data_IF_509899292983
#
_entry.id   IF_509899292983
#
_cell.length_a   1.000
_cell.length_b   1.000
_cell.length_c   1.000
_cell.angle_alpha   90.00
_cell.angle_beta   90.00
_cell.angle_gamma   90.00
#
_symmetry.space_group_name_H-M   'P 1'
#
loop_
_entity.id
_entity.type
_entity.pdbx_description
1 polymer ?
#
# COMPACT_ATOMS: atom_id res chain seq x y z
N UNK A 1 -40.88 -104.63 -74.32
CA UNK A 1 -40.90 -103.48 -74.26
C UNK A 1 -42.53 -103.31 -74.89
N UNK A 2 -43.58 -102.98 -73.43
CA UNK A 2 -44.71 -102.44 -73.97
C UNK A 2 -44.68 -100.50 -74.31
N UNK A 3 -45.62 -100.10 -74.78
CA UNK A 3 -45.69 -98.61 -75.47
C UNK A 3 -45.60 -97.72 -73.80
N UNK A 4 -46.16 -98.37 -72.56
CA UNK A 4 -46.19 -97.74 -71.29
C UNK A 4 -45.08 -97.58 -70.74
N UNK A 5 -44.12 -98.48 -70.83
CA UNK A 5 -42.68 -98.77 -70.61
C UNK A 5 -41.64 -97.98 -70.77
N UNK A 6 -41.87 -97.06 -72.22
CA UNK A 6 -41.01 -96.35 -73.19
C UNK A 6 -41.28 -95.12 -72.69
N UNK A 7 -42.74 -94.79 -72.57
CA UNK A 7 -42.90 -93.16 -71.82
C UNK A 7 -42.55 -93.26 -70.64
N UNK A 8 -42.77 -94.37 -69.60
CA UNK A 8 -42.04 -94.30 -68.57
C UNK A 8 -40.42 -93.75 -68.10
N UNK A 9 -39.76 -94.60 -68.90
CA UNK A 9 -38.44 -94.55 -69.23
C UNK A 9 -37.87 -93.20 -69.66
N UNK A 10 -39.00 -92.54 -70.85
CA UNK A 10 -38.54 -91.08 -71.05
C UNK A 10 -39.04 -90.24 -69.96
N UNK A 11 -39.99 -90.39 -69.64
CA UNK A 11 -40.65 -89.76 -68.45
C UNK A 11 -39.70 -89.44 -67.08
N UNK A 12 -38.74 -90.56 -66.74
CA UNK A 12 -38.01 -90.66 -65.52
C UNK A 12 -36.56 -90.40 -66.07
N UNK A 13 -35.73 -90.38 -67.35
CA UNK A 13 -34.79 -89.54 -67.74
C UNK A 13 -35.02 -88.35 -67.69
N UNK A 14 -36.00 -87.61 -68.13
CA UNK A 14 -36.45 -86.09 -67.74
C UNK A 14 -36.62 -85.41 -66.50
N UNK A 15 -37.31 -86.22 -65.70
CA UNK A 15 -36.97 -86.02 -64.35
C UNK A 15 -35.78 -85.74 -63.50
N UNK A 16 -34.98 -87.14 -64.13
CA UNK A 16 -33.76 -87.16 -63.35
C UNK A 16 -32.86 -85.76 -64.44
N UNK A 17 -33.17 -85.45 -65.56
CA UNK A 17 -31.96 -84.49 -65.90
C UNK A 17 -32.40 -83.00 -65.36
N UNK A 18 -33.62 -83.00 -65.01
CA UNK A 18 -33.96 -81.66 -64.69
C UNK A 18 -33.81 -81.70 -63.12
N UNK A 19 -33.29 -82.51 -62.24
CA UNK A 19 -33.00 -82.94 -60.76
C UNK A 19 -31.54 -82.84 -61.23
N UNK A 20 -30.82 -82.86 -61.75
CA UNK A 20 -29.50 -82.81 -62.28
C UNK A 20 -28.85 -81.63 -62.64
N UNK A 21 -30.05 -80.74 -63.57
CA UNK A 21 -29.95 -79.41 -63.83
C UNK A 21 -30.24 -78.72 -62.51
N UNK A 22 -31.06 -78.99 -61.43
CA UNK A 22 -31.71 -78.28 -60.36
C UNK A 22 -30.73 -78.47 -59.31
N UNK A 23 -30.32 -79.58 -58.95
CA UNK A 23 -28.66 -79.71 -58.32
C UNK A 23 -27.71 -78.60 -58.80
N UNK A 24 -27.42 -79.15 -59.93
CA UNK A 24 -26.21 -77.82 -60.71
C UNK A 24 -26.64 -76.38 -60.73
N UNK A 25 -27.70 -75.67 -60.90
CA UNK A 25 -27.57 -74.47 -60.50
C UNK A 25 -27.88 -73.97 -59.20
N UNK A 26 -28.38 -74.99 -58.38
CA UNK A 26 -28.55 -75.15 -57.01
C UNK A 26 -26.67 -74.89 -56.04
N UNK A 27 -26.31 -76.31 -56.85
CA UNK A 27 -24.72 -76.02 -56.83
C UNK A 27 -24.04 -74.72 -56.84
N UNK A 28 -24.22 -74.38 -58.02
CA UNK A 28 -23.25 -72.74 -58.26
C UNK A 28 -24.02 -71.65 -58.03
N UNK A 29 -25.48 -71.51 -57.96
CA UNK A 29 -26.18 -69.64 -57.14
C UNK A 29 -25.78 -70.53 -55.42
N UNK A 30 -25.35 -71.42 -54.90
CA UNK A 30 -24.48 -71.36 -53.31
C UNK A 30 -23.45 -71.28 -53.34
N UNK A 31 -22.58 -71.22 -54.35
CA UNK A 31 -21.07 -71.39 -53.93
C UNK A 31 -21.05 -69.63 -54.71
N UNK A 32 -21.69 -69.28 -55.28
CA UNK A 32 -21.66 -67.87 -55.66
C UNK A 32 -21.51 -67.06 -54.76
N UNK A 33 -23.32 -67.27 -53.99
CA UNK A 33 -23.26 -66.53 -52.32
C UNK A 33 -22.51 -66.59 -51.55
N UNK A 34 -21.72 -68.24 -51.63
CA UNK A 34 -21.22 -68.03 -50.32
C UNK A 34 -20.13 -67.16 -50.86
N UNK A 35 -19.43 -66.97 -52.05
CA UNK A 35 -18.19 -66.11 -52.29
C UNK A 35 -18.55 -64.13 -52.53
N UNK A 36 -20.01 -64.39 -52.73
CA UNK A 36 -20.55 -62.62 -52.17
C UNK A 36 -20.34 -62.51 -50.83
N UNK A 37 -20.85 -63.40 -49.92
CA UNK A 37 -20.58 -63.30 -48.27
C UNK A 37 -19.37 -63.22 -47.61
N UNK A 38 -18.26 -64.03 -48.83
CA UNK A 38 -17.27 -63.60 -48.15
C UNK A 38 -16.27 -62.22 -48.60
N UNK A 39 -16.89 -61.83 -49.75
CA UNK A 39 -16.19 -60.59 -50.13
C UNK A 39 -17.21 -59.65 -49.52
N UNK A 40 -18.56 -59.71 -49.08
CA UNK A 40 -18.99 -58.58 -48.34
C UNK A 40 -18.15 -58.75 -46.60
N UNK A 41 -18.21 -59.84 -46.33
CA UNK A 41 -17.50 -60.12 -44.84
C UNK A 41 -15.64 -59.83 -44.95
N UNK A 42 -15.24 -59.73 -46.39
CA UNK A 42 -14.03 -58.96 -46.17
C UNK A 42 -14.00 -57.65 -46.22
N UNK A 43 -14.63 -57.09 -47.26
CA UNK A 43 -15.12 -55.61 -46.92
C UNK A 43 -15.61 -55.01 -45.64
N UNK A 44 -16.23 -55.36 -45.41
CA UNK A 44 -16.70 -55.15 -44.26
C UNK A 44 -15.82 -55.16 -42.87
N UNK A 45 -14.47 -56.07 -42.81
CA UNK A 45 -13.37 -55.92 -41.98
C UNK A 45 -12.13 -54.54 -42.46
N UNK A 46 -12.20 -54.25 -43.61
CA UNK A 46 -11.23 -53.70 -44.34
C UNK A 46 -12.07 -52.07 -43.81
N UNK A 47 -13.11 -51.53 -43.81
CA UNK A 47 -14.12 -50.87 -43.45
C UNK A 47 -13.49 -50.87 -42.12
N UNK A 48 -13.95 -51.62 -41.11
CA UNK A 48 -13.46 -51.65 -39.43
C UNK A 48 -12.27 -51.22 -39.31
N UNK A 49 -11.45 -51.80 -39.92
CA UNK A 49 -9.81 -51.85 -39.93
C UNK A 49 -9.10 -50.14 -40.13
N UNK A 50 -10.11 -49.20 -41.48
CA UNK A 50 -9.69 -48.23 -41.86
C UNK A 50 -10.51 -47.11 -40.97
N UNK A 51 -11.26 -47.44 -39.80
CA UNK A 51 -12.05 -46.99 -39.25
C UNK A 51 -11.05 -46.88 -37.56
N UNK A 52 -10.36 -47.60 -37.33
CA UNK A 52 -9.37 -48.07 -36.52
C UNK A 52 -7.77 -47.15 -36.66
N UNK A 53 -7.73 -47.46 -38.11
CA UNK A 53 -6.10 -46.81 -38.70
C UNK A 53 -7.00 -44.73 -38.25
N UNK A 54 -7.94 -44.70 -38.58
CA UNK A 54 -8.68 -43.11 -38.38
C UNK A 54 -8.46 -42.84 -37.20
N UNK A 55 -9.03 -43.36 -36.10
CA UNK A 55 -9.47 -43.52 -35.20
C UNK A 55 -7.65 -43.36 -34.25
N UNK A 56 -7.19 -43.97 -34.65
CA UNK A 56 -5.63 -44.14 -34.14
C UNK A 56 -4.90 -43.22 -34.43
N UNK A 57 -4.96 -42.70 -35.77
CA UNK A 57 -4.01 -41.35 -36.20
C UNK A 57 -5.01 -40.09 -35.23
N UNK A 58 -5.92 -40.18 -35.26
CA UNK A 58 -6.75 -38.86 -33.91
C UNK A 58 -6.19 -39.00 -32.74
N UNK A 59 -6.30 -40.34 -31.79
CA UNK A 59 -5.62 -40.43 -30.72
C UNK A 59 -4.04 -40.00 -30.83
N UNK A 60 -3.61 -40.98 -31.64
CA UNK A 60 -1.75 -40.26 -32.02
C UNK A 60 -1.84 -38.46 -32.10
N UNK A 61 -2.25 -38.04 -32.54
CA UNK A 61 -2.15 -36.56 -32.75
C UNK A 61 -2.49 -35.59 -31.31
N UNK A 62 -3.76 -36.39 -30.80
CA UNK A 62 -3.77 -35.97 -29.29
C UNK A 62 -2.63 -36.48 -28.10
N UNK A 63 -2.02 -37.35 -28.48
CA UNK A 63 -1.47 -38.01 -27.49
C UNK A 63 0.24 -37.04 -28.05
N UNK A 64 0.43 -36.63 -29.31
CA UNK A 64 1.43 -35.95 -29.18
C UNK A 64 1.44 -34.06 -28.70
N UNK A 65 -0.06 -33.33 -28.74
CA UNK A 65 -0.51 -32.30 -27.83
C UNK A 65 0.02 -32.66 -26.48
N UNK A 66 -0.51 -34.06 -26.15
CA UNK A 66 -0.20 -33.78 -24.60
C UNK A 66 1.19 -34.48 -24.20
N UNK A 67 1.61 -35.27 -25.12
CA UNK A 67 3.23 -35.02 -25.00
C UNK A 67 3.72 -33.58 -24.82
N UNK A 68 3.90 -32.31 -25.42
CA UNK A 68 4.51 -31.38 -25.41
C UNK A 68 3.92 -30.69 -24.13
N UNK A 69 3.02 -31.12 -23.65
CA UNK A 69 2.01 -30.31 -22.23
C UNK A 69 2.90 -31.12 -20.86
N UNK A 70 3.71 -32.55 -21.49
CA UNK A 70 4.21 -33.19 -20.44
C UNK A 70 5.18 -32.93 -20.01
N UNK A 71 5.82 -34.02 -18.92
CA UNK A 71 7.09 -32.98 -18.08
C UNK A 71 8.12 -33.91 -19.07
N UNK A 72 9.33 -33.84 -18.68
CA UNK A 72 10.22 -34.65 -19.58
C UNK A 72 10.25 -36.23 -18.98
N UNK A 73 10.52 -37.15 -19.69
CA UNK A 73 10.84 -38.50 -19.73
C UNK A 73 12.10 -39.07 -18.72
N UNK A 74 13.06 -38.05 -18.70
CA UNK A 74 14.25 -38.46 -17.69
C UNK A 74 13.53 -37.37 -16.62
N UNK A 75 13.72 -38.83 -15.17
CA UNK A 75 13.42 -38.27 -13.82
C UNK A 75 14.25 -37.27 -13.15
N UNK A 76 15.60 -37.18 -13.73
CA UNK A 76 16.52 -36.24 -12.68
C UNK A 76 16.22 -35.08 -13.63
N UNK A 77 15.95 -34.86 -15.02
CA UNK A 77 15.94 -33.63 -15.51
C UNK A 77 14.13 -32.92 -14.92
N UNK A 78 13.38 -33.90 -14.98
CA UNK A 78 11.95 -33.74 -14.65
C UNK A 78 11.68 -33.26 -13.20
N UNK A 79 12.54 -33.63 -12.52
CA UNK A 79 12.46 -33.00 -11.18
C UNK A 79 13.19 -31.84 -10.66
N UNK A 80 14.75 -31.51 -11.25
CA UNK A 80 14.87 -30.37 -11.64
C UNK A 80 13.88 -29.18 -11.68
N UNK A 81 13.57 -29.84 -13.30
CA UNK A 81 12.81 -28.44 -14.17
C UNK A 81 11.26 -28.38 -13.46
N UNK A 82 11.15 -28.96 -12.96
CA UNK A 82 9.74 -28.68 -12.41
C UNK A 82 9.56 -28.36 -11.17
N UNK A 83 10.85 -28.89 -10.29
CA UNK A 83 11.01 -27.86 -9.18
C UNK A 83 11.25 -25.76 -9.20
N UNK A 84 12.08 -26.33 -10.05
CA UNK A 84 13.07 -24.66 -10.81
C UNK A 84 11.48 -23.75 -10.81
N UNK A 85 10.82 -24.36 -11.92
CA UNK A 85 9.69 -23.50 -12.65
C UNK A 85 8.61 -23.33 -11.30
N UNK A 86 8.37 -24.53 -9.87
CA UNK A 86 7.56 -24.03 -9.06
C UNK A 86 8.43 -23.18 -8.12
N UNK A 87 9.66 -22.63 -7.88
CA UNK A 87 10.72 -21.85 -7.09
C UNK A 87 10.27 -20.60 -7.99
N UNK A 88 10.62 -20.34 -9.12
CA UNK A 88 10.67 -19.22 -10.50
C UNK A 88 9.32 -18.90 -9.93
N UNK A 89 8.08 -19.37 -9.88
CA UNK A 89 6.60 -19.06 -9.94
C UNK A 89 6.30 -18.58 -8.68
N UNK A 90 6.81 -19.11 -7.17
CA UNK A 90 6.66 -18.41 -6.05
C UNK A 90 7.50 -17.29 -5.68
N UNK A 91 8.96 -16.99 -6.72
CA UNK A 91 9.51 -15.89 -6.48
C UNK A 91 8.98 -14.63 -7.65
N UNK A 92 7.99 -15.10 -8.36
CA UNK A 92 7.27 -14.01 -9.69
C UNK A 92 6.25 -13.63 -8.83
N UNK A 93 5.71 -14.19 -7.73
CA UNK A 93 4.33 -13.43 -6.77
C UNK A 93 5.16 -13.20 -5.63
N UNK A 94 6.55 -12.70 -5.55
CA UNK A 94 6.97 -12.65 -4.16
C UNK A 94 6.73 -12.97 -2.61
N UNK A 95 6.21 -14.60 -3.05
CA UNK A 95 6.48 -15.96 -2.22
C UNK A 95 7.67 -15.44 -1.29
N UNK A 96 7.38 -15.28 -0.20
CA UNK A 96 8.80 -15.60 1.04
C UNK A 96 8.92 -17.15 1.47
N UNK A 97 9.99 -17.14 1.94
CA UNK A 97 10.42 -18.63 2.36
C UNK A 97 10.05 -19.54 1.49
N UNK A 98 9.88 -19.61 0.08
CA UNK A 98 10.06 -20.49 -0.64
C UNK A 98 10.42 -21.80 -0.63
N UNK A 99 9.73 -22.64 -0.38
CA UNK A 99 10.24 -24.19 0.26
C UNK A 99 9.48 -25.10 -1.13
N UNK A 100 10.13 -25.80 -2.30
CA UNK A 100 9.76 -27.08 -3.00
C UNK A 100 10.34 -28.20 -2.50
N UNK A 101 9.42 -29.23 -1.98
CA UNK A 101 9.63 -30.31 -1.48
C UNK A 101 9.60 -31.03 -2.55
N UNK A 102 10.55 -31.69 -3.59
CA UNK A 102 10.61 -32.81 -4.38
C UNK A 102 10.43 -34.44 -4.45
N UNK A 103 9.99 -35.24 -5.00
CA UNK A 103 9.78 -36.63 -5.07
C UNK A 103 10.78 -37.28 -4.80
N UNK A 104 11.12 -38.22 -3.94
CA UNK A 104 12.24 -39.79 -4.68
C UNK A 104 11.56 -40.81 -5.03
N UNK A 105 10.32 -40.49 -5.63
CA UNK A 105 9.82 -41.45 -6.24
C UNK A 105 8.62 -40.98 -6.94
N UNK A 106 8.18 -41.79 -8.40
CA UNK A 106 6.60 -41.34 -8.68
C UNK A 106 5.67 -42.47 -7.71
N UNK A 107 4.82 -41.45 -7.86
CA UNK A 107 3.18 -41.36 -6.89
C UNK A 107 2.82 -43.10 -7.49
N UNK A 108 2.55 -42.72 -8.80
CA UNK A 108 2.21 -44.16 -9.30
C UNK A 108 2.69 -43.54 -11.03
N UNK A 109 3.27 -45.29 -11.47
CA UNK A 109 3.26 -45.60 -12.74
C UNK A 109 2.84 -46.48 -13.62
N UNK A 110 2.37 -46.17 -14.62
CA UNK A 110 1.91 -47.48 -15.87
C UNK A 110 2.71 -47.16 -17.10
N UNK A 111 2.32 -47.76 -17.72
CA UNK A 111 3.26 -48.07 -19.51
C UNK A 111 2.47 -46.83 -20.31
N UNK A 112 1.78 -46.01 -19.87
CA UNK A 112 1.24 -44.80 -20.82
C UNK A 112 2.08 -43.42 -20.13
N UNK A 113 2.25 -43.50 -18.80
CA UNK A 113 2.32 -41.98 -17.79
C UNK A 113 3.19 -42.63 -16.24
N UNK A 114 3.64 -41.62 -15.69
CA UNK A 114 4.32 -41.47 -14.84
C UNK A 114 3.76 -40.66 -13.79
N UNK A 115 3.01 -40.11 -12.60
CA UNK A 115 2.43 -39.26 -11.83
C UNK A 115 3.39 -39.05 -10.51
N UNK A 116 3.98 -37.64 -10.65
CA UNK A 116 4.79 -37.30 -9.37
C UNK A 116 4.42 -36.30 -9.12
N UNK A 117 4.60 -36.31 -7.54
CA UNK A 117 3.69 -35.34 -6.44
C UNK A 117 5.05 -34.09 -6.14
N UNK A 118 4.52 -32.67 -5.85
CA UNK A 118 5.64 -31.73 -5.63
C UNK A 118 4.46 -31.01 -4.53
N UNK A 119 5.15 -30.46 -3.58
CA UNK A 119 4.78 -29.48 -2.33
C UNK A 119 5.89 -28.40 -2.31
N UNK A 120 4.56 -27.14 -2.28
CA UNK A 120 5.15 -25.42 -2.52
C UNK A 120 4.57 -25.57 -1.44
N UNK A 121 5.49 -24.77 -0.36
CA UNK A 121 5.54 -24.00 1.18
C UNK A 121 5.90 -22.66 0.75
N UNK A 122 5.28 -21.31 1.46
CA UNK A 122 5.84 -20.08 1.89
C UNK A 122 4.76 -19.44 2.46
N UNK A 123 5.17 -17.98 2.43
CA UNK A 123 4.25 -17.18 3.24
C UNK A 123 4.21 -15.90 2.11
N UNK A 124 2.65 -15.47 2.16
CA UNK A 124 3.21 -14.32 1.39
C UNK A 124 1.01 -13.63 1.53
N UNK A 125 1.03 -12.10 0.68
CA UNK A 125 -0.49 -11.81 1.19
C UNK A 125 -1.78 -12.31 0.08
N UNK A 126 -2.99 -12.16 0.32
CA UNK A 126 -3.83 -13.26 -0.05
C UNK A 126 -4.11 -12.91 -1.15
N UNK A 127 -3.39 -11.46 -1.67
CA UNK A 127 -3.84 -11.15 -3.21
C UNK A 127 -2.30 -11.74 -4.09
N UNK A 128 -1.46 -11.88 -3.65
CA UNK A 128 -0.29 -12.75 -4.10
C UNK A 128 -0.71 -14.39 -4.52
N UNK A 129 -1.27 -14.88 -3.31
CA UNK A 129 -1.70 -16.52 -3.24
C UNK A 129 -2.85 -16.69 -4.32
N UNK A 130 -3.67 -16.15 -4.21
CA UNK A 130 -4.36 -15.51 -5.67
C UNK A 130 -3.98 -15.82 -7.19
N UNK A 131 -2.66 -14.91 -7.05
CA UNK A 131 -1.68 -14.66 -8.27
C UNK A 131 -1.18 -15.81 -8.36
N UNK A 132 -0.52 -16.81 -7.28
CA UNK A 132 0.14 -17.80 -7.90
C UNK A 132 -0.73 -18.89 -8.57
N UNK A 133 -2.05 -18.96 -7.45
CA UNK A 133 -3.09 -20.21 -8.62
C UNK A 133 -3.53 -19.41 -9.56
N UNK A 134 -3.50 -18.66 -9.97
CA UNK A 134 -3.83 -18.14 -10.91
C UNK A 134 -2.99 -18.09 -12.56
N UNK A 135 -1.55 -18.15 -11.88
CA UNK A 135 -0.31 -18.54 -13.02
C UNK A 135 -0.04 -20.03 -12.63
N UNK A 136 -0.54 -20.65 -12.14
CA UNK A 136 0.18 -22.28 -11.44
C UNK A 136 -1.20 -22.72 -12.74
N UNK A 137 -2.14 -22.50 -12.91
CA UNK A 137 -3.06 -22.93 -13.36
C UNK A 137 -2.91 -22.30 -15.14
N UNK A 138 -2.85 -20.93 -15.43
CA UNK A 138 -2.77 -20.73 -16.48
C UNK A 138 -1.63 -21.35 -16.88
N UNK A 139 -0.18 -21.84 -16.40
CA UNK A 139 0.59 -22.79 -17.14
C UNK A 139 0.24 -23.55 -17.63
N UNK A 140 0.93 -24.28 -18.99
CA UNK A 140 -0.15 -25.29 -19.91
C UNK A 140 0.90 -26.57 -19.82
N UNK A 141 1.04 -27.00 -18.18
CA UNK A 141 1.74 -28.16 -18.09
C UNK A 141 0.18 -29.55 -17.44
N UNK A 142 0.78 -30.50 -17.69
CA UNK A 142 -0.22 -31.80 -17.24
C UNK A 142 0.36 -31.78 -16.08
N UNK A 143 -0.46 -31.10 -15.14
CA UNK A 143 -0.48 -30.75 -13.81
C UNK A 143 -2.08 -30.39 -13.50
N UNK A 144 -1.95 -30.81 -11.97
CA UNK A 144 -3.08 -29.78 -11.24
C UNK A 144 -2.75 -29.99 -9.61
N UNK A 145 -3.67 -29.08 -8.68
CA UNK A 145 -3.45 -28.99 -7.12
C UNK A 145 -4.24 -29.70 -7.20
N UNK A 146 -3.61 -31.37 -6.03
CA UNK A 146 -3.96 -32.07 -5.54
C UNK A 146 -4.55 -31.55 -4.06
N UNK A 147 -4.13 -30.96 -3.21
CA UNK A 147 -4.72 -30.15 -2.25
C UNK A 147 -4.28 -28.83 -1.69
N UNK A 148 -4.66 -27.99 -1.30
CA UNK A 148 -4.44 -27.06 -1.32
C UNK A 148 -4.97 -26.11 0.43
N UNK A 149 -4.10 -25.62 1.50
CA UNK A 149 -4.23 -24.90 2.84
C UNK A 149 -3.69 -24.39 2.62
N UNK A 150 -4.13 -22.96 3.70
CA UNK A 150 -3.41 -22.18 4.10
C UNK A 150 -3.76 -21.55 5.58
N UNK A 151 -2.90 -21.03 6.48
CA UNK A 151 -3.04 -21.02 7.43
C UNK A 151 -2.54 -19.30 8.09
N UNK A 152 -3.87 -18.48 8.07
CA UNK A 152 -3.38 -17.35 8.50
C UNK A 152 -2.48 -16.97 9.64
N UNK A 153 -1.19 -15.94 9.28
CA UNK A 153 -0.12 -15.69 10.54
C UNK A 153 -0.76 -14.20 10.97
N UNK A 154 -1.29 -13.12 10.23
CA UNK A 154 -2.20 -12.26 10.40
C UNK A 154 -3.20 -11.97 9.64
N UNK A 155 -3.76 -11.05 9.47
CA UNK A 155 -4.95 -9.89 9.15
C UNK A 155 -4.64 -9.84 7.17
N UNK A 156 -3.16 -10.00 7.06
CA UNK A 156 -2.77 -10.24 5.28
C UNK A 156 -2.13 -11.11 5.19
N UNK A 157 -1.52 -11.73 5.77
CA UNK A 157 -0.54 -12.81 5.41
C UNK A 157 -1.17 -13.73 6.06
N UNK A 158 -1.05 -15.05 4.57
CA UNK A 158 -0.69 -16.24 4.96
C UNK A 158 -0.04 -17.35 4.52
N UNK A 159 0.42 -18.64 5.46
CA UNK A 159 0.86 -19.18 5.18
C UNK A 159 0.31 -20.38 4.77
N UNK A 160 0.78 -20.53 3.13
CA UNK A 160 0.16 -21.61 2.57
C UNK A 160 1.18 -23.09 1.99
N UNK A 161 0.25 -24.09 1.78
CA UNK A 161 0.55 -25.73 1.95
C UNK A 161 0.01 -25.52 0.31
N UNK A 162 0.78 -25.83 -0.59
CA UNK A 162 0.38 -26.38 -2.51
C UNK A 162 0.71 -27.71 -2.39
N UNK A 163 -0.29 -29.01 -2.81
CA UNK A 163 0.46 -29.90 -3.22
C UNK A 163 -0.20 -29.97 -4.70
N UNK A 164 0.59 -30.40 -5.61
CA UNK A 164 0.64 -30.46 -6.79
C UNK A 164 0.96 -31.74 -7.41
N UNK A 165 0.21 -32.49 -8.95
CA UNK A 165 0.36 -33.44 -9.33
C UNK A 165 1.39 -33.50 -10.44
N UNK A 166 1.95 -33.78 -11.06
CA UNK A 166 2.09 -33.61 -12.73
C UNK A 166 2.57 -34.42 -13.43
N UNK A 167 2.03 -34.54 -14.44
CA UNK A 167 2.30 -36.08 -15.59
C UNK A 167 3.40 -36.41 -16.72
N UNK A 168 4.38 -37.24 -16.49
CA UNK A 168 5.00 -37.38 -17.15
C UNK A 168 4.98 -38.48 -18.52
N UNK A 169 4.62 -38.00 -19.61
CA UNK A 169 4.33 -39.49 -20.30
C UNK A 169 5.53 -40.01 -21.11
N UNK A 170 5.27 -42.17 -21.29
CA UNK A 170 6.12 -42.18 -21.30
C UNK A 170 7.35 -42.29 -22.76
N UNK A 171 6.21 -41.34 -24.08
CA UNK A 171 6.56 -41.41 -25.08
C UNK A 171 6.93 -39.75 -24.95
N UNK A 172 6.93 -39.40 -23.81
CA UNK A 172 7.91 -37.68 -23.63
C UNK A 172 8.92 -37.68 -24.37
N UNK A 173 9.59 -36.19 -24.71
CA UNK A 173 11.39 -36.47 -24.60
C UNK A 173 11.75 -36.12 -23.63
N UNK A 174 12.70 -37.03 -23.52
CA UNK A 174 13.88 -37.61 -21.81
C UNK A 174 14.03 -35.67 -21.86
N UNK A 175 14.29 -35.31 -22.19
CA UNK A 175 14.59 -33.68 -22.02
C UNK A 175 13.74 -32.21 -22.48
N UNK A 176 12.39 -32.82 -22.82
CA UNK A 176 11.17 -32.10 -23.14
C UNK A 176 11.19 -30.99 -22.58
N UNK A 177 10.76 -29.82 -23.57
CA UNK A 177 11.70 -28.52 -22.76
C UNK A 177 9.65 -28.03 -22.30
N UNK A 178 9.86 -26.74 -21.05
CA UNK A 178 8.05 -26.36 -20.79
C UNK A 178 7.72 -26.47 -21.79
N UNK A 179 6.30 -26.28 -21.57
CA UNK A 179 5.43 -26.26 -22.83
C UNK A 179 4.97 -24.60 -22.67
N UNK A 180 5.03 -24.10 -23.43
CA UNK A 180 4.70 -22.33 -23.99
C UNK A 180 3.20 -21.90 -24.10
N UNK A 181 3.24 -21.02 -23.77
CA UNK A 181 1.59 -20.26 -24.07
C UNK A 181 0.46 -20.92 -22.59
N UNK A 182 -0.62 -20.60 -22.61
CA UNK A 182 -1.62 -20.40 -21.82
C UNK A 182 -2.25 -21.98 -21.60
N UNK A 183 -2.68 -22.61 -21.03
CA UNK A 183 -3.44 -23.73 -20.50
C UNK A 183 -4.89 -23.63 -21.33
N UNK A 184 -5.72 -22.10 -21.04
CA UNK A 184 -6.64 -21.92 -21.73
C UNK A 184 -7.57 -22.30 -20.34
N UNK A 185 -7.65 -22.80 -19.43
CA UNK A 185 -8.25 -23.41 -17.90
C UNK A 185 -9.09 -22.00 -17.33
N UNK A 186 -7.99 -20.66 -17.72
CA UNK A 186 -8.89 -19.44 -16.64
C UNK A 186 -9.90 -18.94 -17.75
N UNK A 187 -11.03 -18.60 -17.80
CA UNK A 187 -12.14 -18.28 -17.95
C UNK A 187 -11.79 -16.39 -18.38
N UNK A 188 -10.99 -15.90 -17.19
CA UNK A 188 -10.44 -14.46 -17.24
C UNK A 188 -9.16 -14.29 -16.60
N UNK A 189 -8.58 -13.40 -17.18
CA UNK A 189 -7.20 -13.04 -16.74
C UNK A 189 -7.42 -13.10 -15.15
N UNK A 190 -6.10 -13.27 -14.35
CA UNK A 190 -5.77 -13.75 -12.92
C UNK A 190 -6.34 -12.18 -11.90
N UNK A 191 -6.04 -11.21 -12.60
CA UNK A 191 -6.78 -9.47 -12.40
C UNK A 191 -8.01 -9.13 -12.05
N UNK A 192 -8.96 -10.29 -12.81
CA UNK A 192 -10.53 -9.68 -12.50
C UNK A 192 -10.82 -11.10 -11.60
N UNK A 193 -9.71 -11.93 -11.50
CA UNK A 193 -10.09 -12.92 -10.03
C UNK A 193 -10.42 -12.33 -8.76
N UNK A 194 -9.14 -11.78 -8.90
CA UNK A 194 -8.75 -11.43 -7.49
C UNK A 194 -9.61 -10.19 -7.29
N UNK A 195 -9.55 -9.35 -8.32
CA UNK A 195 -11.28 -8.18 -7.97
C UNK A 195 -12.10 -8.64 -7.15
N UNK A 196 -12.66 -9.50 -8.23
CA UNK A 196 -14.16 -10.39 -7.83
C UNK A 196 -14.10 -11.41 -6.57
N UNK A 197 -12.85 -11.73 -5.57
CA UNK A 197 -12.73 -12.30 -5.13
C UNK A 197 -12.39 -11.60 -3.56
N UNK A 198 -11.48 -10.84 -3.73
CA UNK A 198 -10.98 -9.59 -2.86
C UNK A 198 -11.74 -8.70 -2.42
N UNK A 199 -12.55 -7.90 -3.19
CA UNK A 199 -13.87 -7.06 -3.20
C UNK A 199 -14.80 -7.43 -2.04
N UNK A 200 -15.27 -9.07 -2.34
CA UNK A 200 -16.09 -9.80 -1.25
C UNK A 200 -15.54 -10.15 0.42
N UNK A 201 -14.73 -9.93 0.45
CA UNK A 201 -13.75 -9.89 1.62
C UNK A 201 -14.41 -10.78 2.64
N UNK A 202 -14.03 -12.49 1.92
CA UNK A 202 -14.62 -13.33 2.64
C UNK A 202 -13.93 -13.50 3.80
N UNK A 203 -12.96 -13.66 4.68
CA UNK A 203 -12.68 -13.70 5.48
C UNK A 203 -11.86 -12.75 6.90
N UNK A 204 -12.68 -11.67 6.39
CA UNK A 204 -12.46 -10.43 7.39
C UNK A 204 -13.38 -9.85 7.45
N UNK A 205 -14.01 -8.96 8.69
CA UNK A 205 -14.93 -7.81 8.44
C UNK A 205 -14.48 -7.10 7.71
N UNK A 206 -15.71 -5.93 6.92
CA UNK A 206 -15.54 -4.90 6.10
C UNK A 206 -14.41 -4.34 6.32
N UNK A 207 -13.95 -3.65 5.14
CA UNK A 207 -12.99 -2.89 5.41
C UNK A 207 -13.30 -1.33 5.39
N UNK A 208 -12.83 -0.31 6.43
CA UNK A 208 -12.85 0.76 6.42
C UNK A 208 -12.10 1.72 5.77
N UNK A 209 -12.10 2.98 5.23
CA UNK A 209 -11.49 3.90 4.51
C UNK A 209 -10.92 4.61 5.62
N UNK A 210 -9.50 4.32 5.32
CA UNK A 210 -8.49 5.88 6.12
C UNK A 210 -9.33 6.85 6.68
N UNK A 211 -8.75 7.86 7.63
CA UNK A 211 -8.65 9.16 8.30
C UNK A 211 -7.83 9.66 7.81
N UNK A 212 -8.12 10.93 7.53
CA UNK A 212 -7.32 12.23 7.42
C UNK A 212 -7.66 13.23 8.20
N UNK A 213 -6.55 14.17 9.04
CA UNK A 213 -6.78 15.05 10.17
C UNK A 213 -6.35 16.34 9.35
N UNK A 214 -6.32 16.98 8.35
CA UNK A 214 -5.75 17.50 7.48
C UNK A 214 -6.46 18.82 8.04
N UNK A 215 -6.21 20.56 8.64
CA UNK A 215 -6.46 21.24 8.42
C UNK A 215 -7.30 21.43 7.24
N UNK A 216 -8.83 22.20 7.25
CA UNK A 216 -9.10 22.86 5.73
C UNK A 216 -8.40 23.88 5.10
N UNK A 217 -7.51 24.52 6.16
CA UNK A 217 -6.98 25.67 5.39
C UNK A 217 -5.66 25.79 6.47
N UNK A 218 -4.60 26.12 5.37
CA UNK A 218 -3.60 26.40 5.74
C UNK A 218 -2.85 27.51 5.21
N UNK A 219 -2.39 29.01 6.51
CA UNK A 219 -1.99 29.94 5.73
C UNK A 219 0.00 29.38 4.98
N UNK A 220 0.21 29.92 4.61
CA UNK A 220 1.68 29.66 4.12
C UNK A 220 2.28 31.35 3.24
N UNK A 221 3.47 31.36 3.93
CA UNK A 221 4.40 32.84 3.70
C UNK A 221 5.08 32.86 2.26
N UNK A 222 4.27 33.51 1.15
CA UNK A 222 5.01 34.02 0.35
C UNK A 222 6.83 33.96 -0.22
N UNK A 223 7.03 33.14 -0.95
CA UNK A 223 8.75 32.78 -1.20
C UNK A 223 9.35 32.15 -0.13
N UNK A 224 8.68 31.73 0.91
CA UNK A 224 9.36 30.66 1.71
C UNK A 224 8.99 29.39 1.52
N UNK A 225 10.26 28.19 1.60
CA UNK A 225 9.69 27.06 1.73
C UNK A 225 9.02 26.70 2.51
N UNK A 226 7.66 25.82 1.73
CA UNK A 226 7.00 25.05 2.76
C UNK A 226 6.69 23.53 2.70
N UNK A 227 6.58 22.43 3.50
CA UNK A 227 6.62 21.46 3.84
C UNK A 227 5.74 21.00 4.63
N UNK A 228 4.91 20.19 4.44
CA UNK A 228 3.40 19.24 5.02
C UNK A 228 3.57 18.00 4.74
N UNK A 229 4.42 16.72 6.20
CA UNK A 229 4.36 15.29 5.51
C UNK A 229 2.80 14.88 6.12
N UNK A 230 2.42 14.47 5.24
CA UNK A 230 1.12 14.24 4.82
C UNK A 230 0.96 12.75 5.61
N UNK A 231 1.97 11.73 6.06
CA UNK A 231 1.90 10.30 6.60
C UNK A 231 1.45 10.88 8.45
N UNK A 232 2.09 11.63 9.16
CA UNK A 232 1.06 11.95 10.02
C UNK A 232 0.18 12.24 10.35
N UNK A 233 -0.81 12.60 9.22
CA UNK A 233 -2.06 13.20 8.92
C UNK A 233 -3.14 12.26 8.64
N UNK A 234 -2.29 11.15 8.11
CA UNK A 234 -3.35 9.56 7.64
C UNK A 234 -3.35 9.26 8.89
N UNK A 235 -4.27 7.97 9.49
CA UNK A 235 -4.98 7.10 10.33
C UNK A 235 -5.78 5.66 9.55
N UNK A 236 -5.68 4.76 9.49
CA UNK A 236 -6.03 4.09 9.00
C UNK A 236 -6.51 2.57 10.13
N UNK A 237 -8.05 2.42 10.32
CA UNK A 237 -8.43 1.99 11.53
C UNK A 237 -7.99 0.41 11.47
N UNK A 238 -7.65 -0.34 10.46
CA UNK A 238 -6.88 -1.14 10.32
C UNK A 238 -5.38 -1.58 10.57
N UNK A 239 -5.09 -0.42 10.45
CA UNK A 239 -3.26 -0.43 9.75
C UNK A 239 -2.79 -0.93 8.93
N UNK A 240 -4.04 -0.71 7.70
CA UNK A 240 -3.54 -0.60 5.75
C UNK A 240 -2.45 0.30 5.32
N UNK A 241 -1.97 -0.18 5.05
CA UNK A 241 -0.72 0.64 4.64
C UNK A 241 -1.50 1.57 3.68
N UNK A 242 -1.15 3.14 3.55
CA UNK A 242 -1.85 4.03 3.08
C UNK A 242 -1.22 4.74 1.93
N UNK A 243 -1.51 4.78 0.73
CA UNK A 243 -0.59 5.61 -0.84
C UNK A 243 -1.58 6.92 -0.06
N UNK A 244 -0.85 8.13 -0.22
CA UNK A 244 -1.61 9.13 -0.47
C UNK A 244 -1.13 9.91 -2.08
N UNK A 245 -1.97 10.75 -2.34
CA UNK A 245 -2.07 11.39 -4.10
C UNK A 245 -2.49 12.59 -3.84
N UNK A 246 -2.07 13.16 -5.05
CA UNK A 246 -2.55 14.95 -5.24
C UNK A 246 -3.61 14.21 -6.57
N UNK A 247 -5.09 14.43 -6.32
CA UNK A 247 -5.81 14.11 -7.20
C UNK A 247 -6.32 15.47 -8.11
N UNK A 248 -6.04 16.62 -7.77
CA UNK A 248 -6.62 18.11 -8.27
C UNK A 248 -5.98 17.96 -9.69
N UNK A 249 -6.59 18.58 -10.67
CA UNK A 249 -6.55 18.40 -12.04
C UNK A 249 -5.79 19.62 -12.10
N UNK A 250 -5.87 21.37 -10.98
CA UNK A 250 -5.08 22.18 -11.35
C UNK A 250 -4.53 22.64 -9.70
N UNK A 251 -2.87 21.87 -10.27
CA UNK A 251 -1.71 22.27 -9.51
C UNK A 251 -1.40 23.37 -9.61
N UNK A 252 -0.85 24.30 -8.46
CA UNK A 252 -0.38 25.37 -8.40
C UNK A 252 0.76 24.93 -8.61
N UNK A 253 1.70 26.41 -9.59
CA UNK A 253 2.58 26.21 -10.40
C UNK A 253 3.74 25.90 -9.29
N UNK A 254 5.10 24.65 -9.08
CA UNK A 254 5.83 24.48 -8.19
C UNK A 254 5.60 23.60 -7.14
N UNK A 255 4.01 23.18 -6.85
CA UNK A 255 3.73 22.71 -5.36
C UNK A 255 4.08 20.43 -6.01
N UNK A 256 4.40 20.12 -5.21
CA UNK A 256 4.80 18.43 -5.73
C UNK A 256 4.82 17.90 -4.67
N UNK A 257 4.20 16.42 -4.69
CA UNK A 257 4.39 15.83 -3.87
C UNK A 257 5.42 14.86 -3.89
N UNK A 258 6.55 14.58 -2.83
CA UNK A 258 7.91 14.00 -2.74
C UNK A 258 7.68 12.56 -1.62
N UNK A 259 7.36 11.73 -2.05
CA UNK A 259 6.99 10.58 -1.40
C UNK A 259 5.97 11.29 -0.99
N UNK A 260 5.48 11.04 0.38
CA UNK A 260 4.16 11.48 1.16
C UNK A 260 4.11 12.92 1.58
N UNK A 261 5.35 13.55 1.25
CA UNK A 261 5.60 15.18 1.84
C UNK A 261 5.18 16.27 0.71
N UNK A 262 4.40 16.70 1.24
CA UNK A 262 4.28 18.27 -0.02
C UNK A 262 5.28 18.74 -0.20
N UNK A 263 6.02 19.30 -0.71
CA UNK A 263 6.73 20.39 -0.72
C UNK A 263 6.10 21.53 -1.86
N UNK A 264 6.25 23.21 -1.58
CA UNK A 264 6.06 24.24 -2.16
C UNK A 264 6.94 25.24 -2.07
N UNK A 265 6.83 26.09 -2.83
CA UNK A 265 7.83 27.73 -2.70
C UNK A 265 6.68 28.49 -3.31
N UNK A 266 5.94 29.24 -2.80
CA UNK A 266 4.64 29.96 -3.54
C UNK A 266 5.28 31.28 -4.13
N UNK A 267 5.23 31.34 -5.44
CA UNK A 267 5.36 32.67 -5.73
C UNK A 267 4.42 33.87 -5.72
N UNK A 268 3.21 33.31 -5.79
CA UNK A 268 2.34 34.64 -6.07
C UNK A 268 0.84 34.35 -4.88
N UNK A 269 0.78 35.29 -4.08
CA UNK A 269 -0.31 35.64 -3.43
C UNK A 269 -2.13 34.57 -3.27
N UNK A 270 -2.44 34.18 -3.13
CA UNK A 270 -3.52 33.82 -3.52
C UNK A 270 -4.42 32.88 -2.64
N UNK A 271 -5.65 32.22 -3.03
CA UNK A 271 -6.08 31.18 -2.38
C UNK A 271 -5.89 29.68 -3.28
N UNK A 272 -5.20 28.55 -3.33
CA UNK A 272 -4.94 27.48 -3.93
C UNK A 272 -5.65 26.33 -3.37
N UNK A 273 -6.79 25.82 -4.15
CA UNK A 273 -7.74 24.47 -3.73
C UNK A 273 -6.85 23.64 -4.33
N UNK A 274 -6.06 22.11 -3.12
CA UNK A 274 -5.75 20.72 -3.53
C UNK A 274 -6.80 19.69 -3.18
N UNK A 275 -6.77 18.46 -3.62
CA UNK A 275 -7.36 17.78 -2.94
C UNK A 275 -6.57 16.65 -2.92
N UNK A 276 -6.34 16.33 -1.60
CA UNK A 276 -5.31 14.83 -1.13
C UNK A 276 -6.30 13.88 -1.01
N UNK A 277 -5.87 12.28 -1.40
CA UNK A 277 -6.75 11.34 -1.68
C UNK A 277 -5.99 10.40 -0.78
N UNK A 278 -6.41 9.81 0.24
CA UNK A 278 -5.54 8.84 1.06
C UNK A 278 -6.27 7.81 0.83
N UNK A 279 -5.46 6.74 -0.19
CA UNK A 279 -6.00 4.95 -0.70
C UNK A 279 -5.55 4.14 0.25
N UNK A 280 -5.97 3.51 1.11
CA UNK A 280 -5.80 1.92 2.09
C UNK A 280 -5.43 0.12 0.70
N UNK A 281 -4.03 0.02 1.58
CA UNK A 281 -4.44 -1.52 0.64
C UNK A 281 -4.90 -2.60 1.49
N UNK A 282 -6.25 -2.04 1.76
CA UNK A 282 -7.09 -3.55 2.56
C UNK A 282 -7.92 -3.59 1.10
N UNK A 283 -8.78 -5.08 1.29
CA UNK A 283 -10.15 -5.16 0.56
C UNK A 283 -11.09 -5.30 0.90
N UNK A 284 -12.34 -4.36 0.12
CA UNK A 284 -11.75 -3.53 -1.06
C UNK A 284 -11.45 -2.41 -0.90
N UNK A 285 -10.46 -2.22 -1.80
CA UNK A 285 -9.76 -1.05 -1.83
C UNK A 285 -10.59 0.51 -1.02
N UNK A 286 -10.42 1.28 -0.21
CA UNK A 286 -11.27 2.02 0.39
C UNK A 286 -10.14 3.58 0.01
N UNK A 287 -10.59 4.80 0.12
CA UNK A 287 -10.04 6.42 0.12
C UNK A 287 -10.90 6.82 0.81
N UNK A 288 -10.27 7.98 1.10
CA UNK A 288 -10.29 9.24 1.83
C UNK A 288 -9.91 10.37 0.65
N UNK A 289 -11.22 11.25 0.29
CA UNK A 289 -10.48 12.52 -0.22
C UNK A 289 -10.25 13.57 0.83
N UNK A 290 -10.02 14.53 1.12
CA UNK A 290 -9.99 15.51 1.72
C UNK A 290 -9.49 16.71 1.24
N UNK A 291 -10.43 18.36 1.28
CA UNK A 291 -10.01 19.81 0.33
C UNK A 291 -8.93 20.56 1.46
N UNK A 292 -7.88 20.77 0.77
CA UNK A 292 -7.27 21.52 1.70
C UNK A 292 -6.82 23.21 0.80
N UNK A 293 -7.14 24.14 1.63
CA UNK A 293 -6.89 25.19 1.04
C UNK A 293 -5.44 25.64 1.49
N UNK A 294 -4.81 26.07 0.37
CA UNK A 294 -3.29 26.66 0.85
C UNK A 294 -3.78 28.25 0.43
N UNK A 295 -3.40 29.22 1.76
CA UNK A 295 -4.27 30.71 1.81
C UNK A 295 -2.14 31.26 2.11
N UNK A 296 -1.61 31.52 0.85
CA UNK A 296 -0.17 31.96 0.51
C UNK A 296 -0.23 34.05 0.65
N UNK A 297 -0.05 34.29 1.52
CA UNK A 297 -0.01 35.61 2.35
C UNK A 297 1.08 36.38 2.10
N UNK A 298 1.54 37.26 2.51
CA UNK A 298 2.70 38.06 2.77
C UNK A 298 3.16 37.42 3.49
N UNK A 299 4.80 37.37 3.91
CA UNK A 299 5.20 37.23 5.44
C UNK A 299 5.39 38.34 6.09
N UNK A 300 4.66 38.62 7.46
CA UNK A 300 4.68 39.55 8.57
C UNK A 300 5.97 40.17 8.55
N UNK A 301 6.24 41.42 8.36
CA UNK A 301 7.14 42.49 8.45
C UNK A 301 7.18 42.44 10.07
N UNK A 302 7.87 41.40 10.32
CA UNK A 302 8.49 42.28 12.42
C UNK A 302 8.73 43.53 11.76
N UNK A 303 8.28 44.36 12.84
CA UNK A 303 8.19 46.03 12.71
C UNK A 303 9.68 45.83 14.29
N UNK A 304 11.11 45.26 14.13
CA UNK A 304 11.98 45.51 14.39
C UNK A 304 11.29 46.26 15.98
N UNK A 305 10.88 45.75 17.20
CA UNK A 305 10.37 46.55 17.86
C UNK A 305 11.85 47.32 18.37
N UNK A 306 11.87 48.55 18.68
CA UNK A 306 12.68 49.68 19.01
C UNK A 306 13.24 48.88 20.36
N UNK A 307 14.29 48.47 20.71
CA UNK A 307 14.61 48.04 22.15
C UNK A 307 13.93 49.05 23.06
N UNK A 308 13.33 47.77 24.30
CA UNK A 308 12.66 48.73 25.56
C UNK A 308 14.29 49.55 26.07
N UNK A 309 14.34 50.34 26.17
CA UNK A 309 15.75 50.76 26.96
C UNK A 309 15.62 49.94 28.83
N UNK A 310 16.81 49.54 28.55
CA UNK A 310 16.99 49.03 29.97
C UNK A 310 16.90 49.27 30.87
N UNK A 311 16.02 48.97 31.88
CA UNK A 311 15.59 49.64 33.11
C UNK A 311 17.32 50.28 33.83
N UNK A 312 17.38 51.78 34.27
CA UNK A 312 18.80 51.87 34.54
C UNK A 312 19.16 50.73 35.84
N UNK A 313 21.22 50.04 35.40
CA UNK A 313 21.08 48.99 36.72
C UNK A 313 21.26 50.00 37.88
N UNK A 314 20.32 51.31 38.32
CA UNK A 314 21.41 51.89 39.24
C UNK A 314 20.25 52.67 39.61
N UNK A 315 19.74 53.07 41.03
CA UNK A 315 18.42 53.81 40.70
C UNK A 315 19.12 55.46 41.59
N UNK A 316 18.49 55.98 41.39
CA UNK A 316 19.56 57.57 41.03
C UNK A 316 19.28 58.08 42.70
N UNK A 317 17.97 57.69 43.66
CA UNK A 317 17.88 58.38 45.02
C UNK A 317 18.90 57.98 45.65
N UNK A 318 19.78 57.07 45.25
CA UNK A 318 20.80 56.44 46.20
C UNK A 318 22.05 57.33 46.23
N UNK A 319 22.05 57.92 45.91
CA UNK A 319 23.19 59.07 45.40
C UNK A 319 22.42 60.72 45.47
N UNK A 320 21.59 60.75 45.58
CA UNK A 320 20.62 62.20 45.62
C UNK A 320 20.45 62.75 46.90
N UNK A 321 21.35 64.37 47.38
CA UNK A 321 21.51 64.52 49.00
C UNK A 321 20.79 66.25 48.90
N UNK A 322 20.44 66.51 50.19
CA UNK A 322 20.13 67.66 50.25
C UNK A 322 21.43 68.39 50.16
N UNK A 323 21.91 69.41 49.06
CA UNK A 323 23.11 70.25 48.43
C UNK A 323 22.99 71.34 49.09
N UNK A 324 21.68 71.99 49.93
CA UNK A 324 22.02 73.50 50.36
C UNK A 324 20.58 73.73 50.59
N UNK A 325 20.19 73.94 52.23
CA UNK A 325 19.31 74.55 52.45
C UNK A 325 19.46 76.12 52.57
N UNK A 326 18.29 77.10 51.95
CA UNK A 326 18.63 78.19 51.38
C UNK A 326 17.17 79.69 52.12
N UNK A 327 17.70 80.50 52.72
CA UNK A 327 16.98 81.48 53.15
C UNK A 327 17.16 82.74 52.28
N UNK A 328 16.17 82.80 51.43
CA UNK A 328 16.27 84.49 50.52
C UNK A 328 14.95 85.07 51.08
N UNK A 329 14.66 86.47 50.33
CA UNK A 329 13.15 87.26 50.01
C UNK A 329 12.30 86.36 49.63
N UNK A 330 12.18 85.57 49.07
CA UNK A 330 11.15 84.52 48.58
C UNK A 330 10.68 83.07 49.39
N UNK A 331 11.06 83.44 50.70
CA UNK A 331 10.73 82.18 52.01
C UNK A 331 11.96 81.23 51.58
N UNK A 332 12.06 80.20 52.29
CA UNK A 332 13.08 79.09 52.40
C UNK A 332 12.87 78.38 51.19
N UNK A 333 14.20 78.02 50.71
CA UNK A 333 14.34 77.11 49.18
C UNK A 333 15.33 76.05 49.71
N UNK A 334 15.35 74.25 48.92
CA UNK A 334 15.88 73.55 49.49
C UNK A 334 16.35 73.06 47.82
N UNK A 335 17.48 73.01 47.65
CA UNK A 335 18.77 72.49 46.78
C UNK A 335 18.67 70.71 46.81
N UNK A 336 18.05 69.66 46.23
CA UNK A 336 18.04 68.13 46.21
C UNK A 336 19.28 67.85 44.61
N UNK A 337 20.13 67.51 44.97
CA UNK A 337 21.20 67.18 43.84
C UNK A 337 21.59 66.02 43.81
N UNK A 338 20.93 65.15 42.76
CA UNK A 338 21.52 63.71 41.99
C UNK A 338 22.83 63.95 41.50
N UNK A 339 23.65 63.23 42.33
CA UNK A 339 25.13 62.84 41.46
C UNK A 339 25.19 62.21 40.92
N UNK A 340 24.00 61.00 40.00
CA UNK A 340 23.82 60.29 38.85
C UNK A 340 23.59 61.18 37.76
N UNK A 341 22.70 61.57 37.75
CA UNK A 341 22.40 62.37 36.60
C UNK A 341 22.71 63.90 36.69
N UNK A 342 23.67 64.13 37.29
CA UNK A 342 24.30 65.82 37.81
C UNK A 342 22.83 66.72 37.97
N UNK A 343 22.05 66.60 37.95
CA UNK A 343 20.53 67.36 37.92
C UNK A 343 20.53 67.81 39.46
N UNK A 344 20.06 69.29 39.56
CA UNK A 344 19.64 69.48 41.06
C UNK A 344 18.17 70.17 40.94
N UNK A 345 17.30 69.77 41.59
CA UNK A 345 16.04 70.29 42.03
C UNK A 345 16.17 71.80 42.73
N UNK A 346 15.44 72.37 42.42
CA UNK A 346 15.11 73.63 44.28
C UNK A 346 13.64 73.36 43.87
N UNK A 347 13.81 73.14 45.08
CA UNK A 347 12.20 73.03 45.87
C UNK A 347 11.84 73.98 47.01
N UNK A 348 10.58 74.19 46.65
CA UNK A 348 9.99 75.32 48.19
C UNK A 348 8.83 74.19 48.96
N UNK A 349 8.62 74.65 50.21
CA UNK A 349 7.23 74.20 50.33
C UNK A 349 5.86 73.77 49.99
N UNK A 350 5.48 72.65 49.79
CA UNK A 350 4.53 72.41 48.97
C UNK A 350 4.86 71.84 47.45
N UNK A 351 6.18 72.00 47.24
CA UNK A 351 6.90 71.01 45.88
C UNK A 351 6.55 69.99 45.71
N UNK A 352 6.41 69.04 44.82
CA UNK A 352 6.53 67.80 44.58
C UNK A 352 7.47 67.24 43.38
N UNK A 353 8.18 66.22 43.79
CA UNK A 353 9.27 65.66 43.23
C UNK A 353 9.43 64.26 42.76
N UNK A 354 10.18 63.87 42.27
CA UNK A 354 10.34 62.71 41.80
C UNK A 354 12.44 62.54 41.28
N UNK A 355 12.60 61.49 42.53
CA UNK A 355 13.75 61.19 41.84
C UNK A 355 14.22 59.60 42.31
N UNK A 356 14.55 58.69 41.31
CA UNK A 356 14.29 57.34 41.30
C UNK A 356 13.11 56.68 41.64
N UNK A 357 13.30 56.23 42.79
CA UNK A 357 12.24 55.61 43.59
C UNK A 357 11.52 56.56 44.53
N UNK A 358 12.07 56.95 44.66
CA UNK A 358 11.48 58.28 46.04
C UNK A 358 10.88 59.21 45.28
N UNK A 359 9.54 59.18 45.17
CA UNK A 359 8.27 60.57 44.70
C UNK A 359 8.06 61.19 46.02
N UNK A 360 8.21 62.09 46.42
CA UNK A 360 7.78 63.32 47.87
C UNK A 360 7.00 64.86 47.82
N UNK A 361 6.75 65.14 48.15
CA UNK A 361 6.63 66.90 48.97
C UNK A 361 7.16 67.16 49.74
N UNK A 362 7.16 68.51 49.34
CA UNK A 362 7.96 69.01 50.59
C UNK A 362 7.15 70.14 51.40
N UNK A 363 7.09 69.26 52.86
CA UNK A 363 6.50 69.70 53.95
C UNK A 363 6.78 71.05 54.68
N UNK A 364 8.16 71.05 54.78
CA UNK A 364 8.52 71.96 55.89
C UNK A 364 10.32 72.23 55.16
N UNK A 365 10.89 73.57 55.66
CA UNK A 365 12.22 73.13 55.56
C UNK A 365 12.82 73.96 56.95
N UNK A 366 13.35 73.64 57.45
CA UNK A 366 14.06 73.46 58.71
C UNK A 366 15.48 74.39 58.55
N UNK A 367 15.64 75.93 58.56
CA UNK A 367 16.89 76.85 58.07
C UNK A 367 17.89 76.61 59.22
N UNK A 368 17.15 76.27 60.48
CA UNK A 368 18.31 76.15 61.38
C UNK A 368 19.21 74.88 62.03
N UNK A 369 18.10 73.74 61.63
CA UNK A 369 19.02 72.77 61.94
C UNK A 369 19.56 71.66 60.66
N UNK A 370 19.05 72.51 59.48
CA UNK A 370 19.64 72.11 57.84
C UNK A 370 18.74 70.68 57.57
N UNK A 371 17.37 70.35 58.08
CA UNK A 371 17.07 69.40 57.40
C UNK A 371 15.50 69.67 56.72
N UNK A 372 14.94 69.15 55.88
CA UNK A 372 13.60 69.33 55.28
C UNK A 372 12.50 68.15 55.81
N UNK A 373 11.57 68.51 55.77
CA UNK A 373 10.40 67.03 56.11
C UNK A 373 9.36 67.10 54.97
N UNK A 374 9.40 65.51 54.42
CA UNK A 374 9.02 65.85 52.90
C UNK A 374 7.32 64.31 53.47
N UNK A 375 6.86 64.39 52.43
CA UNK A 375 5.66 63.91 52.25
C UNK A 375 5.62 62.36 50.98
N UNK A 376 5.72 61.28 51.95
CA UNK A 376 5.38 60.42 50.77
C UNK A 376 4.48 59.48 51.29
N UNK A 377 3.51 59.06 50.42
CA UNK A 377 2.34 58.28 50.14
C UNK A 377 1.73 58.22 51.99
N UNK A 378 1.45 59.85 52.31
CA UNK A 378 0.92 59.81 53.31
C UNK A 378 1.72 59.87 54.80
N UNK A 379 2.92 59.24 54.64
CA UNK A 379 4.09 59.54 55.36
C UNK A 379 4.79 60.48 55.54
N UNK A 380 5.12 61.39 56.54
CA UNK A 380 6.12 62.14 56.89
C UNK A 380 7.16 61.76 57.47
N UNK A 381 8.77 61.68 56.94
CA UNK A 381 9.98 61.75 57.37
C UNK A 381 10.75 62.91 56.93
N UNK A 382 11.45 62.97 57.53
CA UNK A 382 13.05 64.05 57.58
C UNK A 382 14.07 63.27 56.81
N UNK A 383 15.03 64.67 56.37
CA UNK A 383 16.09 64.42 55.45
C UNK A 383 17.37 65.67 55.88
N UNK A 384 18.14 65.37 56.34
CA UNK A 384 19.50 66.03 56.49
C UNK A 384 19.93 65.91 55.15
N UNK A 385 21.94 67.10 55.15
CA UNK A 385 22.29 66.97 54.00
C UNK A 385 23.38 65.90 53.91
N UNK A 386 23.12 65.44 55.58
CA UNK A 386 24.16 64.17 54.99
C UNK A 386 23.82 62.43 54.88
N UNK A 387 22.84 62.40 54.49
CA UNK A 387 21.81 60.97 54.42
C UNK A 387 21.10 61.24 52.98
N UNK A 388 21.88 60.02 52.26
CA UNK A 388 21.40 59.84 50.89
C UNK A 388 19.64 60.07 50.87
N UNK A 389 18.81 60.15 49.97
CA UNK A 389 17.42 60.47 50.13
C UNK A 389 16.64 59.29 50.03
N UNK A 390 17.47 57.74 49.40
CA UNK A 390 16.18 56.63 49.70
C UNK A 390 17.07 56.42 50.75
N UNK A 391 18.03 56.56 51.63
CA UNK A 391 17.91 56.10 52.63
C UNK A 391 17.64 56.67 53.93
N UNK A 392 16.82 57.73 53.85
CA UNK A 392 16.09 58.79 54.24
C UNK A 392 14.54 57.67 54.44
N UNK A 393 14.29 57.64 53.39
CA UNK A 393 13.09 57.10 53.02
C UNK A 393 12.61 55.82 53.11
N UNK A 394 13.43 55.17 52.95
CA UNK A 394 13.60 53.72 53.62
C UNK A 394 13.94 53.42 55.57
N UNK A 395 14.51 54.34 55.82
CA UNK A 395 14.15 54.57 57.26
C UNK A 395 12.98 55.03 57.72
N UNK A 396 11.73 55.78 57.07
CA UNK A 396 10.76 56.17 57.17
C UNK A 396 9.92 55.28 57.25
N UNK A 397 9.91 54.16 55.96
CA UNK A 397 9.59 52.98 55.78
C UNK A 397 9.10 51.68 56.94
N UNK A 398 10.25 51.95 57.80
CA UNK A 398 10.00 50.54 58.69
C UNK A 398 9.63 51.68 59.94
N UNK A 399 9.61 52.51 60.63
CA UNK A 399 9.34 53.30 61.52
C UNK A 399 7.67 53.33 61.36
#
# INVERSE_FOLDING_TARGET
MTKREKILASAVVLVLGLFAVQYMVNSILGGLRDKQAAVDAARGRSADMDKLITDGKIAARALEDLAQRSLPRDEQILVSRYRDWLTDLGHSVELQEVEVTVPDRPLRTTNAYAVYKFSLHGVCRLDKMLELLGHFYDQNYLHTISNFSFDWIDARTVKLHLESTALALQHAAPDQPPPTGSSGRLEMPVEEYQRIILDRNPFFPPNAPPRMSLASTVSIERGKPWQLPLDSQVEDPEKNNVRVELVSTELPPGLQLRGNTLEWVPQENGEYEIVVRAEDDGWPRRWTEQKLVLQVVDPRVEQVAEPEPEPPKFDPASQTYVSAVLGGRSGPEVWIRSRIDGKTLKLRVGDEFEVGSVRAKVVDINLRENYIELESDSMRWTVDMDTPLSVAFERALVD
#
